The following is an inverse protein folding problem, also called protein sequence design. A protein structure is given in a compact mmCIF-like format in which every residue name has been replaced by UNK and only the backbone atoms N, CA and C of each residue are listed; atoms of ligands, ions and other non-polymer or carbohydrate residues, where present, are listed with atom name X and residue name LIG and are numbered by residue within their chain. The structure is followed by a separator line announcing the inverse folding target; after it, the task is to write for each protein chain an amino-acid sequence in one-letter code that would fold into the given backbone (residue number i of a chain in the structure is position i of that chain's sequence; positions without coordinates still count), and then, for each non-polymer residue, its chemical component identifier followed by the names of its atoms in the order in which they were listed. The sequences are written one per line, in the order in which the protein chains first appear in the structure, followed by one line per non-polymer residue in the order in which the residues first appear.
data_IF_621345389063
#
_entry.id   IF_621345389063
#
_cell.length_a   1.000
_cell.length_b   1.000
_cell.length_c   1.000
_cell.angle_alpha   90.00
_cell.angle_beta   90.00
_cell.angle_gamma   90.00
#
_symmetry.space_group_name_H-M   'P 1'
#
loop_
_entity.id
_entity.type
_entity.pdbx_description
1 polymer ?
#
# COMPACT_ATOMS: atom_id res chain seq x y z
N UNK A 1 -10.35 2.22 13.30
CA UNK A 1 -10.59 3.08 11.99
C UNK A 1 -11.42 2.74 10.85
N UNK A 2 -11.49 1.21 10.15
CA UNK A 2 -12.07 1.21 9.01
C UNK A 2 -13.82 1.13 9.83
N UNK A 3 -14.37 0.77 10.70
CA UNK A 3 -15.47 0.58 11.63
C UNK A 3 -16.20 1.96 11.21
N UNK A 4 -15.02 3.29 11.73
CA UNK A 4 -15.48 4.41 11.86
C UNK A 4 -15.85 5.16 10.94
N UNK A 5 -14.90 4.50 9.82
CA UNK A 5 -15.29 5.20 8.15
C UNK A 5 -16.85 4.65 7.54
N UNK A 6 -17.58 3.36 8.09
CA UNK A 6 -18.35 2.71 7.49
C UNK A 6 -17.74 1.95 6.29
N UNK A 7 -16.23 1.29 6.29
CA UNK A 7 -15.76 0.69 5.42
C UNK A 7 -16.10 -1.05 5.83
N UNK A 8 -16.01 -1.53 5.09
CA UNK A 8 -16.14 -3.00 5.28
C UNK A 8 -15.21 -3.93 4.45
N UNK A 9 -13.83 -4.32 5.65
CA UNK A 9 -12.64 -5.13 4.72
C UNK A 9 -12.95 -6.25 3.55
N UNK A 10 -12.24 -6.02 2.69
CA UNK A 10 -12.28 -7.39 1.25
C UNK A 10 -11.06 -7.72 1.22
N UNK A 11 -10.69 -8.75 1.67
CA UNK A 11 -9.19 -9.33 1.63
C UNK A 11 -8.82 -9.93 -0.09
N UNK A 12 -8.02 -9.43 -0.92
CA UNK A 12 -7.85 -10.32 -2.01
C UNK A 12 -6.29 -10.69 -1.77
N UNK A 13 -6.56 -12.55 -2.01
CA UNK A 13 -5.46 -13.31 -1.76
C UNK A 13 -4.88 -13.47 -3.03
N UNK A 14 -3.60 -13.19 -3.49
CA UNK A 14 -2.78 -13.35 -5.09
C UNK A 14 -2.54 -14.58 -4.55
N UNK A 15 -2.71 -15.92 -5.40
CA UNK A 15 -2.50 -17.24 -5.30
C UNK A 15 -1.49 -17.12 -6.41
N UNK A 16 -1.21 -16.50 -7.37
CA UNK A 16 -0.20 -16.61 -8.07
C UNK A 16 1.19 -16.89 -7.51
N UNK A 17 1.95 -17.30 -8.16
CA UNK A 17 3.68 -18.06 -7.69
C UNK A 17 4.28 -16.81 -7.60
N UNK A 18 5.09 -16.29 -7.03
CA UNK A 18 5.36 -15.40 -7.14
C UNK A 18 7.17 -15.70 -8.18
N UNK A 19 7.72 -15.27 -8.88
CA UNK A 19 9.05 -15.45 -9.57
C UNK A 19 10.08 -14.86 -8.50
N UNK A 20 11.83 -14.59 -9.06
CA UNK A 20 12.56 -14.06 -8.14
C UNK A 20 12.69 -14.82 -6.86
N UNK A 21 12.91 -13.96 -5.90
CA UNK A 21 13.97 -14.24 -4.33
C UNK A 21 12.84 -14.38 -3.18
N UNK A 22 10.97 -14.21 -3.89
CA UNK A 22 10.43 -14.54 -2.41
C UNK A 22 9.35 -15.54 -3.02
N UNK A 23 9.76 -16.19 -4.16
CA UNK A 23 9.07 -17.53 -5.10
C UNK A 23 9.55 -18.52 -5.13
N UNK A 24 10.55 -18.87 -3.69
CA UNK A 24 11.43 -19.55 -2.91
C UNK A 24 10.89 -20.48 -1.88
N UNK A 25 10.23 -19.25 -0.88
CA UNK A 25 9.68 -18.85 0.28
C UNK A 25 8.16 -19.30 0.56
N UNK A 26 7.49 -19.27 -0.42
CA UNK A 26 5.90 -19.56 -0.45
C UNK A 26 5.55 -21.00 -0.64
N UNK A 27 4.93 -21.74 0.13
CA UNK A 27 4.07 -22.86 0.01
C UNK A 27 2.92 -23.45 0.12
N UNK A 28 2.33 -24.54 -0.41
CA UNK A 28 0.74 -24.49 -0.41
C UNK A 28 -0.02 -24.39 0.76
N UNK A 29 1.18 -25.25 2.26
CA UNK A 29 1.04 -25.40 3.30
C UNK A 29 0.39 -23.70 3.97
N UNK A 30 0.93 -22.91 3.75
CA UNK A 30 1.07 -21.33 4.28
C UNK A 30 -0.71 -20.84 3.53
N UNK A 31 -1.00 -21.20 2.52
CA UNK A 31 -2.01 -20.96 1.55
C UNK A 31 -3.32 -21.40 2.78
N UNK A 32 -3.40 -22.63 3.33
CA UNK A 32 -3.69 -23.42 3.65
C UNK A 32 -4.35 -22.52 5.16
N UNK A 33 -3.53 -22.14 5.92
CA UNK A 33 -3.66 -22.05 7.03
C UNK A 33 -3.45 -20.40 7.14
N UNK A 34 -3.48 -19.64 6.05
CA UNK A 34 -4.16 -18.31 5.68
C UNK A 34 -5.75 -18.43 5.47
N UNK A 35 -6.24 -18.98 4.83
CA UNK A 35 -7.64 -19.49 4.58
C UNK A 35 -8.27 -19.82 6.02
N UNK A 36 -7.68 -21.04 6.68
CA UNK A 36 -8.39 -20.62 7.68
C UNK A 36 -8.61 -19.75 8.32
N UNK A 37 -7.74 -19.18 8.90
CA UNK A 37 -7.59 -17.57 9.56
C UNK A 37 -8.52 -16.64 9.07
N UNK A 38 -8.79 -16.37 7.81
CA UNK A 38 -9.76 -16.06 6.97
C UNK A 38 -10.76 -15.97 7.22
N UNK A 39 -11.34 -17.13 7.18
CA UNK A 39 -12.18 -17.82 7.36
C UNK A 39 -13.35 -17.55 8.85
N UNK A 40 -11.95 -17.77 9.64
CA UNK A 40 -12.16 -17.47 11.06
C UNK A 40 -12.54 -15.75 11.23
N UNK A 41 -11.81 -14.94 11.04
CA UNK A 41 -12.31 -13.48 10.76
C UNK A 41 -13.39 -13.01 10.41
N UNK A 42 -13.58 -13.83 9.34
CA UNK A 42 -14.89 -13.90 8.52
C UNK A 42 -16.65 -14.07 9.57
N UNK A 43 -16.15 -15.26 10.16
CA UNK A 43 -17.20 -15.53 11.16
C UNK A 43 -17.52 -15.18 12.70
N UNK A 44 -16.11 -14.32 13.04
CA UNK A 44 -16.29 -12.99 13.86
C UNK A 44 -16.82 -11.99 13.24
N UNK A 45 -17.05 -11.39 12.10
CA UNK A 45 -17.41 -10.73 11.91
C UNK A 45 -16.15 -9.46 11.36
N UNK A 46 -15.50 -9.74 11.30
CA UNK A 46 -13.88 -8.76 11.40
C UNK A 46 -13.88 -8.65 9.74
N UNK A 47 -14.07 -9.39 9.01
CA UNK A 47 -13.91 -9.35 7.01
C UNK A 47 -15.78 -9.84 6.59
N UNK A 48 -15.69 -8.90 5.44
CA UNK A 48 -16.97 -9.33 4.92
C UNK A 48 -16.58 -10.60 3.36
N UNK A 49 -15.82 -10.09 2.92
CA UNK A 49 -15.40 -11.01 1.40
C UNK A 49 -14.33 -11.10 1.24
N UNK A 50 -13.90 -12.64 1.26
CA UNK A 50 -12.77 -12.75 0.79
C UNK A 50 -12.19 -13.69 -0.54
N UNK A 51 -11.77 -12.93 -1.60
CA UNK A 51 -11.46 -13.21 -3.32
C UNK A 51 -10.07 -13.86 -3.39
N UNK A 52 -9.94 -14.63 -4.04
CA UNK A 52 -8.63 -15.24 -4.43
C UNK A 52 -8.35 -14.83 -6.07
N UNK A 53 -7.25 -13.78 -6.19
CA UNK A 53 -6.74 -13.85 -7.27
C UNK A 53 -6.17 -14.91 -7.78
N UNK A 54 -6.69 -15.55 -8.76
CA UNK A 54 -5.88 -16.60 -9.48
C UNK A 54 -5.83 -16.67 -11.02
N UNK A 55 -5.56 -15.75 -11.88
CA UNK A 55 -5.36 -15.48 -13.38
C UNK A 55 -5.14 -16.43 -13.96
N UNK A 56 -5.55 -16.53 -15.41
CA UNK A 56 -5.00 -17.28 -16.47
C UNK A 56 -4.42 -16.84 -17.52
N UNK A 57 -3.35 -17.09 -18.00
CA UNK A 57 -2.26 -16.71 -18.93
C UNK A 57 -2.90 -15.33 -19.60
N UNK A 58 -4.43 -15.13 -20.19
CA UNK A 58 -5.74 -14.69 -21.13
C UNK A 58 -5.90 -13.48 -20.26
N UNK A 59 -5.91 -13.92 -19.03
CA UNK A 59 -5.99 -12.84 -18.43
C UNK A 59 -5.03 -11.66 -18.12
N UNK A 60 -4.34 -12.36 -17.70
CA UNK A 60 -2.66 -11.53 -17.18
C UNK A 60 -2.11 -10.79 -18.38
N UNK A 61 -2.48 -11.63 -19.48
CA UNK A 61 -2.02 -10.47 -20.92
C UNK A 61 -2.88 -9.64 -21.09
N UNK A 62 -4.45 -9.45 -21.23
CA UNK A 62 -5.47 -8.80 -20.94
C UNK A 62 -5.18 -7.51 -19.69
N UNK A 63 -5.11 -7.56 -18.72
CA UNK A 63 -4.77 -6.88 -17.62
C UNK A 63 -3.47 -6.26 -17.57
N UNK A 64 -2.86 -6.78 -18.63
CA UNK A 64 -0.65 -6.21 -18.85
C UNK A 64 -1.35 -5.06 -20.20
N UNK A 65 -1.97 -5.25 -20.53
CA UNK A 65 -2.14 -4.67 -22.45
C UNK A 65 -2.91 -3.47 -21.95
N UNK A 66 -4.18 -3.25 -20.77
CA UNK A 66 -4.95 -2.04 -20.23
C UNK A 66 -3.92 -1.44 -19.60
N UNK A 67 -3.46 -2.25 -18.57
CA UNK A 67 -2.28 -1.13 -17.52
C UNK A 67 -1.25 -0.68 -18.20
N UNK A 68 -0.47 -1.74 -18.99
CA UNK A 68 1.13 -1.45 -19.55
C UNK A 68 1.22 -1.29 -21.10
N UNK A 69 0.02 -1.10 -21.64
CA UNK A 69 -0.31 -0.84 -23.12
C UNK A 69 0.23 -1.78 -23.78
N UNK A 70 0.92 -2.98 -23.46
CA UNK A 70 1.44 -4.16 -23.46
C UNK A 70 1.26 -5.55 -22.98
N UNK A 71 1.20 -6.49 -23.38
CA UNK A 71 0.84 -7.72 -23.04
C UNK A 71 2.00 -8.11 -22.87
N UNK A 72 2.07 -8.92 -21.26
CA UNK A 72 3.21 -9.28 -20.59
C UNK A 72 2.89 -10.90 -19.72
N UNK A 73 3.43 -11.66 -19.21
CA UNK A 73 3.70 -12.56 -18.67
C UNK A 73 3.87 -13.01 -16.70
N UNK A 74 4.63 -11.67 -16.46
CA UNK A 74 5.23 -11.54 -15.44
C UNK A 74 3.39 -11.16 -14.44
N UNK A 75 3.07 -11.77 -13.39
CA UNK A 75 2.16 -11.42 -12.32
C UNK A 75 2.60 -10.91 -11.38
N UNK A 76 4.08 -10.80 -11.25
CA UNK A 76 5.43 -10.20 -10.21
C UNK A 76 6.50 -9.36 -10.71
N UNK A 77 7.01 -8.24 -9.61
CA UNK A 77 8.06 -8.33 -10.34
C UNK A 77 9.31 -9.11 -10.34
N UNK A 78 10.90 -8.48 -10.36
CA UNK A 78 11.80 -9.56 -10.63
C UNK A 78 11.90 -9.73 -9.09
N UNK A 79 11.63 -8.86 -8.04
CA UNK A 79 11.63 -8.97 -6.20
C UNK A 79 10.79 -10.16 -5.60
N UNK A 80 9.46 -10.51 -6.54
CA UNK A 80 8.68 -11.19 -6.11
C UNK A 80 6.90 -10.40 -5.24
N UNK A 81 7.23 -9.24 -5.59
CA UNK A 81 6.14 -8.20 -5.07
C UNK A 81 5.34 -8.47 -5.80
N UNK A 82 3.45 -8.52 -5.71
CA UNK A 82 2.47 -8.37 -6.96
C UNK A 82 2.31 -7.28 -7.58
N UNK A 83 2.35 -7.61 -8.65
CA UNK A 83 1.73 -6.33 -9.75
C UNK A 83 0.60 -6.50 -10.39
N UNK A 84 0.09 -8.08 -10.52
CA UNK A 84 -1.25 -8.25 -11.10
C UNK A 84 -2.17 -7.57 -10.21
N UNK A 85 -1.95 -8.65 -8.62
CA UNK A 85 -2.71 -8.40 -7.36
C UNK A 85 -2.89 -6.57 -7.41
N UNK A 86 -1.97 -6.00 -7.35
CA UNK A 86 -2.21 -4.42 -6.99
C UNK A 86 -2.96 -3.97 -8.44
N UNK A 87 -3.06 -3.76 -9.46
CA UNK A 87 -3.81 -3.77 -10.73
C UNK A 87 -5.23 -4.51 -10.30
N UNK A 88 -5.46 -5.68 -10.16
CA UNK A 88 -6.79 -6.38 -10.04
C UNK A 88 -7.89 -5.54 -9.20
N UNK A 89 -7.61 -4.91 -8.22
CA UNK A 89 -7.98 -3.91 -7.21
C UNK A 89 -9.29 -2.72 -8.39
N UNK A 90 -8.63 -2.63 -9.10
CA UNK A 90 -9.22 -1.25 -10.18
C UNK A 90 -10.33 -1.74 -11.01
N UNK A 91 -10.20 -2.79 -11.21
CA UNK A 91 -11.35 -3.96 -12.04
C UNK A 91 -12.42 -4.26 -11.41
N UNK A 92 -12.19 -4.28 -10.16
CA UNK A 92 -13.00 -5.31 -9.07
C UNK A 92 -14.77 -4.86 -8.83
N UNK A 93 -14.57 -3.72 -8.68
CA UNK A 93 -15.99 -2.68 -8.52
C UNK A 93 -16.14 -1.08 -8.86
N UNK A 94 -17.17 -1.05 -9.52
CA UNK A 94 -16.94 0.07 -9.99
C UNK A 94 -17.35 1.18 -8.73
N UNK A 95 -16.15 1.55 -8.66
CA UNK A 95 -15.90 2.89 -7.11
C UNK A 95 -15.66 4.08 -7.72
N UNK A 96 -15.50 4.99 -6.73
CA UNK A 96 -15.20 6.15 -7.23
C UNK A 96 -13.35 6.28 -6.28
N UNK A 97 -13.75 5.53 -5.17
CA UNK A 97 -12.30 5.55 -4.42
C UNK A 97 -12.00 4.51 -4.41
N UNK A 98 -10.47 4.12 -4.47
CA UNK A 98 -9.76 2.43 -3.77
C UNK A 98 -9.10 2.81 -2.64
N UNK A 99 -9.91 2.56 -1.42
CA UNK A 99 -8.76 2.22 -0.41
C UNK A 99 -8.07 1.20 -0.12
N UNK A 100 -6.72 0.56 -0.15
CA UNK A 100 -5.61 -0.25 -0.41
C UNK A 100 -5.13 -0.17 1.23
N UNK A 101 -5.10 -1.12 2.01
CA UNK A 101 -4.13 -1.16 2.91
C UNK A 101 -3.31 -2.55 3.32
N UNK A 102 -2.22 -2.79 3.02
CA UNK A 102 -1.45 -4.58 3.82
C UNK A 102 -1.52 -4.28 4.94
N UNK A 103 -1.68 -5.50 5.34
CA UNK A 103 -2.51 -5.85 6.39
C UNK A 103 -1.27 -5.79 7.82
N UNK A 104 -0.24 -5.66 7.36
CA UNK A 104 1.32 -4.88 8.65
C UNK A 104 1.25 -3.76 8.70
N UNK A 105 0.03 -3.21 8.18
CA UNK A 105 0.07 -1.52 8.75
C UNK A 105 -0.36 -1.41 10.02
N UNK A 106 0.03 -0.57 10.61
CA UNK A 106 -0.65 -0.12 12.12
C UNK A 106 -1.07 1.58 11.96
N UNK A 107 -2.15 1.96 12.50
CA UNK A 107 -2.60 3.39 12.32
C UNK A 107 -3.15 3.99 13.37
N UNK A 108 -2.96 5.08 13.62
CA UNK A 108 -3.38 5.98 14.92
C UNK A 108 -4.58 6.67 13.95
N UNK A 109 -5.90 6.48 14.45
CA UNK A 109 -6.56 7.93 14.65
C UNK A 109 -7.50 8.22 15.56
N UNK A 110 -7.10 9.42 15.78
CA UNK A 110 -8.33 10.77 16.96
C UNK A 110 -9.43 9.91 16.91
N UNK A 111 -9.98 9.86 17.81
CA UNK A 111 -11.47 9.73 18.30
C UNK A 111 -12.60 10.74 17.11
N UNK A 112 -13.47 10.50 16.47
CA UNK A 112 -13.93 11.56 16.16
C UNK A 112 -13.44 11.96 14.59
N UNK A 113 -12.15 11.50 14.18
CA UNK A 113 -11.72 12.14 13.07
C UNK A 113 -11.46 11.02 12.44
N UNK A 114 -11.56 10.55 10.94
CA UNK A 114 -11.58 10.26 9.91
C UNK A 114 -10.62 10.14 8.65
N UNK A 115 -9.24 9.85 8.35
CA UNK A 115 -8.47 10.19 7.70
C UNK A 115 -9.09 9.82 5.94
N UNK A 116 -9.87 8.75 6.05
CA UNK A 116 -10.63 8.47 4.62
C UNK A 116 -11.05 9.00 4.21
N UNK A 117 -12.36 9.97 5.68
CA UNK A 117 -12.86 10.90 4.88
C UNK A 117 -12.48 11.93 4.19
N UNK A 118 -11.42 12.74 5.23
CA UNK A 118 -10.36 13.39 5.05
C UNK A 118 -10.14 13.46 3.56
N UNK A 119 -9.18 12.30 3.19
CA UNK A 119 -9.04 11.97 1.62
C UNK A 119 -9.50 12.51 0.88
N UNK A 120 -11.13 11.41 0.69
CA UNK A 120 -11.88 11.98 0.12
C UNK A 120 -12.13 13.59 -0.45
N UNK A 121 -12.01 14.12 0.92
CA UNK A 121 -12.74 15.73 0.68
C UNK A 121 -11.87 16.10 0.16
N UNK A 122 -10.28 15.54 0.39
CA UNK A 122 -9.21 16.57 -0.19
C UNK A 122 -9.09 15.90 -1.50
N UNK A 123 -9.19 15.41 -2.29
CA UNK A 123 -8.94 14.82 -3.49
C UNK A 123 -10.97 15.20 -4.31
N UNK A 124 -11.87 15.49 -3.50
CA UNK A 124 -12.90 16.38 -4.11
C UNK A 124 -12.23 17.86 -3.99
N UNK A 125 -11.68 18.53 -3.62
CA UNK A 125 -11.33 19.85 -3.23
C UNK A 125 -10.22 20.56 -4.15
N UNK A 126 -9.75 19.07 -5.09
CA UNK A 126 -8.28 19.34 -5.50
C UNK A 126 -7.63 17.88 -6.52
N UNK A 127 -8.11 18.82 -7.89
CA UNK A 127 -7.93 17.46 -9.06
C UNK A 127 -6.69 17.30 -9.19
N UNK A 128 -6.06 18.00 -8.44
CA UNK A 128 -3.87 17.60 -8.98
C UNK A 128 -3.56 15.89 -8.04
N UNK A 129 -4.45 15.94 -6.77
CA UNK A 129 -4.23 14.87 -5.91
C UNK A 129 -4.55 13.48 -6.30
N UNK A 130 -3.77 13.11 -6.63
CA UNK A 130 -4.20 11.50 -7.51
C UNK A 130 -4.49 10.58 -5.85
N UNK A 131 -3.91 10.68 -5.26
CA UNK A 131 -3.71 9.57 -3.52
C UNK A 131 -3.97 10.38 -2.58
N UNK A 132 -4.56 9.79 -1.09
CA UNK A 132 -3.88 10.46 0.09
C UNK A 132 -3.40 9.54 0.89
N UNK A 133 -2.49 9.61 1.88
CA UNK A 133 -2.39 8.85 2.67
C UNK A 133 -2.84 9.21 4.25
N UNK A 134 -2.74 8.54 5.70
CA UNK A 134 -2.17 9.63 6.82
C UNK A 134 -1.16 9.65 6.74
N UNK A 135 -0.65 10.69 7.39
CA UNK A 135 0.48 10.92 8.11
C UNK A 135 1.58 10.34 7.96
N UNK A 136 2.56 10.26 7.16
CA UNK A 136 3.71 8.74 7.98
C UNK A 136 4.81 8.98 8.82
N UNK A 137 4.37 8.14 10.08
CA UNK A 137 5.27 8.43 11.33
C UNK A 137 4.53 8.97 12.35
N UNK A 138 4.60 9.19 13.56
CA UNK A 138 4.24 9.66 14.36
C UNK A 138 4.55 11.47 14.34
N UNK A 139 3.35 12.01 14.97
CA UNK A 139 3.81 13.78 15.20
C UNK A 139 5.24 14.07 15.15
N UNK A 140 5.90 15.23 14.72
CA UNK A 140 7.17 16.09 15.32
C UNK A 140 6.24 17.43 15.55
N UNK A 141 7.21 17.53 16.75
CA UNK A 141 7.24 18.82 17.14
C UNK A 141 7.24 20.52 15.85
N UNK A 142 8.26 20.12 15.03
CA UNK A 142 8.01 21.30 14.05
C UNK A 142 7.88 20.82 12.77
N UNK A 143 6.47 19.46 12.75
CA UNK A 143 5.80 19.29 11.68
C UNK A 143 6.43 18.75 10.14
N UNK A 144 8.16 18.29 10.80
CA UNK A 144 8.97 17.80 9.62
C UNK A 144 8.58 16.22 9.70
N UNK A 145 8.96 15.67 8.31
CA UNK A 145 8.75 14.19 8.04
C UNK A 145 10.31 13.53 8.00
N UNK A 146 10.43 12.35 8.40
CA UNK A 146 11.79 11.89 8.49
C UNK A 146 11.60 10.17 7.39
N UNK A 147 11.05 10.81 6.09
CA UNK A 147 11.28 10.10 5.16
C UNK A 147 12.54 9.28 4.33
N UNK A 148 13.64 9.59 4.98
CA UNK A 148 14.65 8.74 4.39
C UNK A 148 15.37 10.29 2.89
N UNK A 149 15.34 9.25 2.03
CA UNK A 149 15.99 10.27 0.99
C UNK A 149 14.60 10.71 0.04
N UNK A 150 13.03 10.43 0.09
CA UNK A 150 12.44 11.07 -0.52
C UNK A 150 12.27 12.61 0.04
N UNK A 151 11.98 12.92 -1.76
CA UNK A 151 11.47 15.10 -1.24
C UNK A 151 10.11 14.95 -1.56
N UNK A 152 9.74 15.73 -0.81
CA UNK A 152 8.62 16.23 -0.37
C UNK A 152 8.05 17.74 -0.68
N UNK A 153 6.88 18.62 -1.10
CA UNK A 153 6.76 19.89 -0.72
C UNK A 153 5.72 19.78 0.24
N UNK A 154 6.02 21.21 0.80
CA UNK A 154 4.95 21.20 2.00
C UNK A 154 3.82 22.06 1.54
N UNK A 155 2.57 22.16 1.67
CA UNK A 155 1.46 23.03 1.11
C UNK A 155 0.46 23.08 2.19
N UNK A 156 1.31 24.52 3.23
CA UNK A 156 0.45 25.03 4.64
C UNK A 156 -0.91 25.18 4.31
N UNK A 157 -1.07 25.77 2.95
CA UNK A 157 -2.55 25.99 2.47
C UNK A 157 -3.13 25.19 2.64
N UNK A 158 -2.74 24.11 2.30
CA UNK A 158 -3.44 22.60 2.07
C UNK A 158 -3.73 21.74 2.98
N UNK A 159 -2.53 22.00 3.96
CA UNK A 159 -2.51 21.47 5.03
C UNK A 159 -1.63 19.61 4.78
N UNK A 160 -1.11 19.82 3.31
CA UNK A 160 -0.53 18.38 2.86
C UNK A 160 1.19 18.43 2.56
N UNK A 161 1.33 17.24 2.62
CA UNK A 161 2.74 16.94 2.11
C UNK A 161 2.71 16.55 0.97
N UNK A 162 3.39 17.11 -0.04
CA UNK A 162 3.20 16.69 -1.20
C UNK A 162 4.21 15.94 -2.62
N UNK A 163 3.81 14.53 -2.64
CA UNK A 163 4.84 13.41 -3.30
C UNK A 163 5.12 13.15 -4.79
N UNK A 164 6.09 13.27 -5.36
CA UNK A 164 6.10 12.56 -6.41
C UNK A 164 6.18 10.63 -6.82
N UNK A 165 7.11 10.31 -5.13
CA UNK A 165 7.26 9.20 -5.26
C UNK A 165 5.51 8.36 -4.39
N UNK A 166 5.52 7.13 -5.30
CA UNK A 166 4.18 6.32 -4.42
C UNK A 166 4.58 5.32 -3.37
N UNK A 167 3.75 4.86 -2.72
CA UNK A 167 3.84 3.71 -2.43
C UNK A 167 2.51 3.09 -2.31
N UNK A 168 3.07 1.48 -2.82
CA UNK A 168 2.07 0.41 -2.29
C UNK A 168 1.12 0.26 -1.17
N UNK A 169 1.73 0.34 0.06
CA UNK A 169 1.45 -0.35 1.19
C UNK A 169 0.21 -0.12 1.88
N UNK A 170 -0.43 1.35 1.72
CA UNK A 170 -1.54 1.66 1.66
C UNK A 170 -1.58 2.51 0.93
N UNK A 171 -3.27 3.33 0.70
CA UNK A 171 -3.04 4.58 -0.06
C UNK A 171 -5.08 4.73 -0.29
N UNK A 172 -5.03 5.27 -0.19
CA UNK A 172 -7.04 6.39 -0.35
C UNK A 172 -6.65 7.18 -2.01
N UNK A 173 -7.06 6.17 -3.01
CA UNK A 173 -6.69 6.51 -4.41
C UNK A 173 -8.26 6.85 -5.56
N UNK A 174 -8.30 7.99 -6.11
CA UNK A 174 -9.20 8.39 -6.95
C UNK A 174 -9.01 7.28 -8.02
N UNK A 175 -10.24 6.60 -8.12
CA UNK A 175 -10.06 5.29 -9.76
C UNK A 175 -10.00 6.07 -10.81
N UNK A 176 -10.74 7.02 -11.59
CA UNK A 176 -10.72 7.46 -12.45
C UNK A 176 -9.05 8.45 -13.06
N UNK A 177 -8.83 8.82 -12.31
CA UNK A 177 -7.88 10.09 -11.96
C UNK A 177 -6.54 8.89 -12.31
N UNK A 178 -6.62 7.45 -11.21
CA UNK A 178 -5.26 6.28 -11.79
C UNK A 178 -5.35 6.10 -13.39
N UNK A 179 -6.66 5.61 -13.33
CA UNK A 179 -7.11 5.02 -14.56
C UNK A 179 -6.99 5.91 -15.85
N UNK A 180 -6.84 7.16 -15.96
CA UNK A 180 -6.27 8.34 -17.01
C UNK A 180 -4.34 8.38 -17.24
N UNK A 181 -3.82 8.20 -16.07
CA UNK A 181 -2.96 7.53 -16.23
C UNK A 181 -2.11 6.65 -17.24
N UNK A 182 -3.17 5.65 -17.39
CA UNK A 182 -2.50 4.43 -18.61
C UNK A 182 -2.54 5.02 -19.65
N UNK A 183 -1.79 4.17 -20.52
CA UNK A 183 -0.52 3.11 -19.82
C UNK A 183 0.27 3.14 -19.03
N UNK A 184 0.80 2.88 -17.99
CA UNK A 184 1.81 3.43 -17.03
C UNK A 184 2.78 2.13 -17.65
N UNK A 185 3.96 2.99 -17.87
CA UNK A 185 5.48 2.75 -18.78
C UNK A 185 5.49 1.39 -17.92
N UNK A 186 5.51 0.36 -18.37
CA UNK A 186 6.53 -0.91 -17.95
C UNK A 186 7.92 -0.78 -17.88
N UNK A 187 8.54 -0.69 -16.70
CA UNK A 187 9.64 -0.56 -16.21
C UNK A 187 10.75 -1.98 -15.87
N UNK A 188 11.55 -1.68 -16.64
CA UNK A 188 12.43 -3.23 -16.63
C UNK A 188 13.52 -3.24 -16.49
N UNK A 189 14.69 -4.23 -15.88
CA UNK A 189 15.95 -3.80 -15.49
C UNK A 189 16.94 -4.00 -16.83
N UNK A 190 16.73 -4.43 -18.08
CA UNK A 190 17.68 -3.61 -18.94
C UNK A 190 16.79 -4.18 -20.34
N UNK A 191 17.17 -3.62 -21.33
CA UNK A 191 16.35 -3.44 -22.21
C UNK A 191 15.97 -4.98 -22.95
N UNK A 192 16.47 -6.53 -22.51
CA UNK A 192 16.36 -7.74 -23.12
C UNK A 192 15.27 -8.09 -21.95
N UNK A 193 14.59 -8.20 -21.15
CA UNK A 193 13.84 -8.42 -20.23
C UNK A 193 12.53 -8.60 -20.74
N UNK A 194 11.55 -7.22 -21.43
CA UNK A 194 10.99 -7.18 -22.57
C UNK A 194 11.07 -8.36 -23.17
N UNK A 195 11.42 -8.39 -23.95
CA UNK A 195 11.81 -9.56 -25.02
C UNK A 195 12.18 -11.11 -24.03
N UNK A 196 12.83 -11.32 -22.71
CA UNK A 196 12.55 -12.54 -22.11
C UNK A 196 10.85 -12.78 -21.85
N UNK A 197 10.17 -11.70 -21.52
CA UNK A 197 8.77 -11.81 -20.45
C UNK A 197 8.34 -12.58 -21.83
N UNK A 198 8.14 -11.58 -22.70
CA UNK A 198 7.51 -12.14 -24.22
C UNK A 198 7.41 -13.71 -24.33
N UNK A 199 9.01 -13.76 -24.38
CA UNK A 199 9.11 -15.22 -24.90
C UNK A 199 8.91 -16.64 -23.96
N UNK A 200 9.67 -15.89 -22.52
CA UNK A 200 9.58 -17.23 -21.61
C UNK A 200 8.81 -16.77 -20.33
N UNK A 201 8.13 -16.24 -20.25
CA UNK A 201 7.42 -14.72 -18.97
C UNK A 201 8.31 -15.35 -17.81
N UNK A 202 9.83 -14.87 -18.11
CA UNK A 202 10.58 -14.51 -16.74
C UNK A 202 11.21 -13.60 -17.27
N UNK A 203 10.86 -12.07 -17.65
CA UNK A 203 11.23 -11.06 -17.49
C UNK A 203 11.24 -10.36 -16.22
N UNK A 204 12.54 -9.45 -16.12
CA UNK A 204 12.95 -8.93 -15.00
C UNK A 204 12.16 -7.56 -14.70
N UNK A 205 10.72 -7.66 -14.58
CA UNK A 205 9.68 -6.18 -14.68
C UNK A 205 10.25 -5.50 -13.04
N UNK A 206 9.96 -4.00 -12.78
CA UNK A 206 10.59 -3.24 -11.64
C UNK A 206 8.63 -3.56 -11.12
N UNK A 207 8.93 -2.59 -9.92
CA UNK A 207 7.71 -2.75 -8.69
C UNK A 207 6.43 -1.86 -9.43
N UNK A 208 5.05 -2.58 -9.20
CA UNK A 208 4.34 -1.60 -9.83
C UNK A 208 4.12 -0.01 -8.87
N UNK A 209 4.72 -0.06 -8.04
CA UNK A 209 4.83 1.34 -7.27
C UNK A 209 5.69 2.42 -8.36
N UNK A 210 6.76 1.78 -8.28
CA UNK A 210 7.77 2.24 -9.27
C UNK A 210 7.55 2.54 -10.68
N UNK A 211 6.26 2.04 -11.37
CA UNK A 211 5.64 2.40 -12.07
C UNK A 211 4.51 3.10 -12.13
N UNK A 212 4.22 3.21 -11.41
CA UNK A 212 3.15 4.88 -10.71
C UNK A 212 3.95 6.23 -10.03
N UNK A 213 4.97 5.52 -9.90
CA UNK A 213 5.76 6.88 -9.15
C UNK A 213 6.30 7.32 -10.87
N UNK A 214 6.53 6.92 -11.46
CA UNK A 214 7.46 7.23 -13.35
C UNK A 214 6.19 8.20 -13.68
N UNK A 215 4.89 7.69 -13.64
CA UNK A 215 3.99 7.94 -13.94
C UNK A 215 3.73 9.61 -13.17
N UNK A 216 3.58 9.71 -12.24
CA UNK A 216 3.21 10.63 -10.90
C UNK A 216 4.08 12.06 -11.35
N UNK A 217 5.74 11.21 -11.50
CA UNK A 217 6.60 12.57 -12.09
C UNK A 217 6.90 12.95 -13.01
N UNK A 218 5.68 12.21 -14.22
CA UNK A 218 5.48 13.00 -15.50
C UNK A 218 4.24 14.05 -15.76
N UNK A 219 3.41 13.32 -14.69
CA UNK A 219 2.17 14.24 -14.20
C UNK A 219 1.94 15.44 -13.43
N UNK A 220 0.94 16.37 -13.50
CA UNK A 220 0.88 17.67 -13.13
C UNK A 220 -0.11 16.67 -11.55
N UNK A 221 -0.20 15.25 -11.46
CA UNK A 221 -1.16 14.69 -10.21
C UNK A 221 0.08 14.51 -9.17
N UNK A 222 -0.39 14.30 -7.72
CA UNK A 222 0.49 14.06 -6.64
C UNK A 222 -0.14 13.13 -5.53
N UNK A 223 0.83 12.40 -5.09
CA UNK A 223 0.19 11.61 -3.67
C UNK A 223 0.60 13.00 -2.67
N UNK A 224 -0.60 12.82 -1.83
CA UNK A 224 -0.63 13.79 -0.78
C UNK A 224 -0.69 13.05 0.39
N UNK A 225 0.48 13.75 1.61
CA UNK A 225 0.09 12.88 2.46
C UNK A 225 -0.47 13.82 4.13
N UNK A 226 -1.99 13.65 4.80
CA UNK A 226 -2.19 14.69 5.87
C UNK A 226 -0.89 14.81 6.48
N UNK A 227 -1.29 16.85 6.93
CA UNK A 227 -0.23 16.96 7.53
C UNK A 227 -0.44 17.19 9.23
N UNK A 228 -2.18 16.41 9.40
CA UNK A 228 -2.76 16.64 10.70
C UNK A 228 -2.13 15.48 11.41
N UNK A 229 -2.18 16.04 13.10
CA UNK A 229 -1.40 14.99 13.96
C UNK A 229 -2.87 14.10 14.37
N UNK A 230 -4.23 13.86 13.96
CA UNK A 230 -4.79 12.87 14.25
C UNK A 230 -4.67 11.84 13.48
N UNK A 231 -3.77 11.60 12.56
CA UNK A 231 -3.89 10.82 11.84
C UNK A 231 -2.72 10.06 11.37
N UNK A 232 -1.92 8.69 11.13
CA UNK A 232 -0.54 8.52 10.81
C UNK A 232 -0.26 6.90 11.41
N UNK A 233 0.56 6.40 10.19
CA UNK A 233 0.74 5.42 10.20
C UNK A 233 2.02 4.78 10.60
N UNK A 234 2.45 3.60 10.95
CA UNK A 234 3.89 2.65 11.17
C UNK A 234 4.12 1.45 9.89
N UNK A 235 5.19 1.64 9.29
CA UNK A 235 5.20 0.07 9.07
C UNK A 235 6.27 -0.54 10.11
N UNK A 236 5.50 -1.92 10.63
CA UNK A 236 6.53 -2.76 11.00
C UNK A 236 7.43 -2.84 10.03
N UNK A 237 8.77 -3.30 9.79
CA UNK A 237 9.70 -4.13 8.93
C UNK A 237 10.63 -5.43 9.71
N UNK A 238 10.10 -5.66 11.04
CA UNK A 238 10.21 -6.28 11.58
C UNK A 238 9.27 -7.65 11.96
N UNK A 239 9.79 -9.00 11.74
CA UNK A 239 9.07 -9.95 11.57
C UNK A 239 9.73 -11.02 12.65
N UNK A 240 10.48 -10.50 13.90
CA UNK A 240 10.82 -11.17 14.66
C UNK A 240 9.42 -11.44 15.92
N UNK A 241 9.93 -12.88 16.16
CA UNK A 241 8.79 -13.10 17.25
C UNK A 241 8.74 -12.32 18.64
N UNK A 242 9.56 -11.72 18.91
CA UNK A 242 10.11 -10.03 19.98
C UNK A 242 8.98 -9.29 19.53
N UNK A 243 9.14 -9.33 18.29
CA UNK A 243 7.92 -8.40 17.45
C UNK A 243 6.71 -8.47 17.89
N UNK A 244 6.37 -9.79 17.80
CA UNK A 244 5.01 -10.23 17.89
C UNK A 244 4.47 -10.44 19.48
N UNK A 245 5.49 -10.82 20.00
CA UNK A 245 5.05 -10.67 21.37
C UNK A 245 4.87 -8.96 22.13
N UNK A 246 4.97 -7.82 21.41
CA UNK A 246 5.40 -6.82 21.82
C UNK A 246 3.82 -6.13 21.13
N UNK A 247 3.77 -6.38 19.95
CA UNK A 247 2.63 -6.37 18.97
C UNK A 247 1.22 -5.39 19.52
N UNK A 248 0.78 -6.40 20.41
CA UNK A 248 -1.00 -5.99 21.16
C UNK A 248 -0.60 -4.50 21.91
N UNK A 249 1.04 -4.73 22.75
CA UNK A 249 1.20 -3.32 23.46
C UNK A 249 1.29 -2.11 22.85
N UNK A 250 2.06 -2.54 21.48
CA UNK A 250 2.34 -1.60 20.63
C UNK A 250 1.47 -0.65 20.15
N UNK A 251 0.65 -1.77 19.54
CA UNK A 251 -1.26 -1.70 19.31
C UNK A 251 -1.98 -0.47 20.09
N UNK A 252 -2.15 -0.99 21.79
CA UNK A 252 -2.53 -0.11 22.57
C UNK A 252 -1.58 0.96 22.66
N UNK A 253 -0.71 0.97 23.10
CA UNK A 253 -0.08 2.70 22.80
C UNK A 253 -0.45 3.45 21.61
N UNK A 254 -0.51 3.11 20.54
CA UNK A 254 -0.94 3.77 18.69
C UNK A 254 -2.25 4.20 19.55
N UNK A 255 -2.95 3.46 19.91
CA UNK A 255 -4.92 3.64 19.83
C UNK A 255 -4.40 4.98 20.95
N UNK A 256 -4.04 5.21 21.84
CA UNK A 256 -3.82 5.99 22.86
C UNK A 256 -3.06 7.22 22.65
N UNK A 257 -2.41 7.10 21.38
CA UNK A 257 -1.25 8.19 20.62
C UNK A 257 -0.22 8.51 21.43
N UNK A 258 -0.01 7.06 22.29
CA UNK A 258 1.34 6.96 23.12
C UNK A 258 2.27 6.72 22.44
N UNK A 259 3.72 6.62 22.12
CA UNK A 259 5.01 6.44 21.27
C UNK A 259 6.63 7.13 21.71
N UNK A 260 7.16 5.93 21.60
CA UNK A 260 8.42 6.64 21.89
C UNK A 260 9.09 8.36 20.97
N UNK A 261 9.53 9.09 21.79
CA UNK A 261 10.36 10.44 20.91
C UNK A 261 10.68 10.08 19.89
N UNK A 262 11.77 8.91 19.80
CA UNK A 262 12.68 8.51 18.48
C UNK A 262 11.63 7.88 17.47
N UNK A 263 10.64 7.56 17.56
CA UNK A 263 9.55 6.99 16.36
C UNK A 263 9.34 8.60 15.65
N UNK A 264 9.09 9.42 16.48
CA UNK A 264 8.48 10.71 15.67
C UNK A 264 9.30 11.15 14.37
N UNK A 265 8.12 11.09 13.53
CA UNK A 265 8.91 11.44 12.33
C UNK A 265 9.05 10.11 11.41
N UNK A 266 9.11 8.91 11.79
CA UNK A 266 9.53 7.95 10.73
C UNK A 266 8.38 7.17 10.72
N UNK A 267 8.48 7.18 9.84
CA UNK A 267 7.26 5.54 8.82
C UNK A 267 7.86 4.21 9.63
N UNK A 268 8.90 3.73 9.48
CA UNK A 268 9.18 2.72 10.27
C UNK A 268 9.24 2.34 11.19
N UNK A 269 8.55 1.50 11.73
CA UNK A 269 8.70 1.15 13.07
C UNK A 269 10.14 0.59 13.80
N UNK A 270 10.34 1.21 14.73
CA UNK A 270 12.06 1.02 15.66
C UNK A 270 11.48 0.43 16.31
N UNK A 271 11.41 -1.43 16.52
CA UNK A 271 11.08 -2.06 17.58
C UNK A 271 12.27 -1.76 18.43
N UNK A 272 13.43 -0.96 18.31
CA UNK A 272 14.88 -0.66 19.43
C UNK A 272 13.75 0.09 20.52
N UNK A 273 13.38 1.22 19.98
CA UNK A 273 12.63 2.44 20.66
C UNK A 273 11.48 2.23 21.36
N UNK A 274 10.62 1.13 20.72
CA UNK A 274 9.48 0.91 21.68
C UNK A 274 9.86 -0.46 22.87
N UNK A 275 10.97 -1.06 22.67
CA UNK A 275 11.25 -1.60 23.69
C UNK A 275 11.56 -1.20 25.23
N UNK A 276 12.11 -0.52 24.45
CA UNK A 276 12.56 0.77 25.86
C UNK A 276 11.15 1.44 26.72
N UNK A 277 10.91 1.90 25.55
CA UNK A 277 9.31 2.64 25.65
C UNK A 277 8.04 2.15 26.26
N UNK A 278 8.62 0.64 26.55
CA UNK A 278 6.68 -0.40 26.72
C UNK A 278 7.58 -0.91 28.30
N UNK A 279 8.85 -0.77 28.78
CA UNK A 279 9.39 -1.28 30.02
C UNK A 279 9.88 -0.24 30.86
#
# INVERSE_FOLDING_TARGET
MLKKANVTPHVVIDTTTPGGVLGKTTTKTHLSGLLDKLNALQEEGHLFETDQFSPDLKEVQMLSSIHFGVPHRETHCFRGYPVHGSIHQFHQKDSDYILHLDCDMIFHETLGFSWIKEGIRVMEENEDILCVLPRGGAPTKGGSLHQGTTSYKVDEKRGLYLFKNFTSRHYLIHRERFLSLLPLKPLWLSWREPIKSRLFGNGKMLCWEAMVEHALEKSDMWRADLMTEKAWSLHPGDRSEQFYQLLPEIIDSVNQNEFPEEQRGHFDLRLSDWKHFLN
#
